data_IF_517820483999
#
_entry.id   IF_517820483999
#
_cell.length_a   1.000
_cell.length_b   1.000
_cell.length_c   1.000
_cell.angle_alpha   90.00
_cell.angle_beta   90.00
_cell.angle_gamma   90.00
#
_symmetry.space_group_name_H-M   'P 1'
#
loop_
_entity.id
_entity.type
_entity.pdbx_description
1 polymer ?
#
# COMPACT_ATOMS: atom_id res chain seq x y z
N UNK A 1 -9.20 -0.98 4.05
CA UNK A 1 -8.61 -0.36 3.01
C UNK A 1 -10.09 0.66 2.67
N UNK A 2 -10.83 0.49 3.17
CA UNK A 2 -12.45 1.24 2.84
C UNK A 2 -12.90 2.46 2.26
N UNK A 3 -11.36 3.28 3.05
CA UNK A 3 -11.03 4.52 2.95
C UNK A 3 -10.21 5.14 1.20
N UNK A 4 -9.22 4.48 0.84
CA UNK A 4 -9.00 4.69 -0.63
C UNK A 4 -10.03 4.46 -1.62
N UNK A 5 -10.83 3.74 -1.35
CA UNK A 5 -12.42 3.44 -1.96
C UNK A 5 -13.80 4.64 -2.05
N UNK A 6 -13.16 5.17 -0.48
CA UNK A 6 -15.03 6.54 0.07
C UNK A 6 -13.80 7.84 -0.73
N UNK A 7 -12.67 7.50 -0.99
CA UNK A 7 -11.99 8.84 -1.16
C UNK A 7 -11.48 8.92 -2.77
N UNK A 8 -10.90 7.97 -3.41
CA UNK A 8 -10.15 8.02 -4.35
C UNK A 8 -11.20 6.91 -5.47
N UNK A 9 -11.39 7.91 -6.84
CA UNK A 9 -11.94 7.70 -8.26
C UNK A 9 -11.49 6.20 -8.10
N UNK A 10 -12.31 5.05 -8.35
CA UNK A 10 -11.58 4.04 -8.48
C UNK A 10 -11.31 3.88 -10.43
N UNK A 11 -12.44 4.32 -10.94
CA UNK A 11 -12.35 4.58 -12.56
C UNK A 11 -11.81 5.24 -13.14
N UNK A 12 -10.46 6.25 -12.64
CA UNK A 12 -9.55 6.95 -13.23
C UNK A 12 -8.44 6.59 -12.48
N UNK A 13 -7.92 5.80 -11.81
CA UNK A 13 -6.97 5.55 -11.44
C UNK A 13 -6.06 5.00 -12.16
N UNK A 14 -4.81 5.61 -11.93
CA UNK A 14 -3.85 4.92 -12.93
C UNK A 14 -2.85 4.08 -12.57
N UNK A 15 -2.57 4.80 -11.56
CA UNK A 15 -1.36 4.14 -10.74
C UNK A 15 -1.31 4.22 -9.46
N UNK A 16 -0.86 3.33 -8.63
CA UNK A 16 -0.84 3.42 -7.23
C UNK A 16 0.78 3.13 -6.81
N UNK A 17 1.27 4.35 -5.46
CA UNK A 17 2.64 4.50 -5.10
C UNK A 17 1.76 3.65 -3.96
N UNK A 18 2.78 2.98 -2.92
CA UNK A 18 2.83 3.14 -1.66
C UNK A 18 4.30 3.53 -0.79
N UNK A 19 4.60 4.38 -0.39
CA UNK A 19 5.52 5.38 0.72
C UNK A 19 5.73 4.82 2.09
N UNK A 20 6.95 4.34 2.50
CA UNK A 20 6.84 3.33 3.58
C UNK A 20 8.25 4.53 4.30
N UNK A 21 7.48 5.43 5.53
CA UNK A 21 8.48 6.09 5.91
C UNK A 21 8.99 5.64 7.36
N UNK A 22 10.27 6.08 7.64
CA UNK A 22 10.98 5.87 9.27
C UNK A 22 11.41 4.70 9.95
N UNK A 23 11.10 4.59 10.95
CA UNK A 23 11.21 3.11 11.69
C UNK A 23 11.22 1.99 10.99
N UNK A 24 9.50 2.07 10.41
CA UNK A 24 8.98 0.87 9.42
C UNK A 24 9.64 0.72 8.52
N UNK A 25 10.07 1.93 7.25
CA UNK A 25 10.92 1.38 6.40
C UNK A 25 12.28 0.24 6.59
N UNK A 26 12.89 1.01 8.28
CA UNK A 26 14.10 0.26 8.31
C UNK A 26 13.64 -1.25 9.02
N UNK A 27 13.09 -1.43 9.25
CA UNK A 27 12.42 -3.17 9.66
C UNK A 27 11.71 -4.24 8.20
N UNK A 28 11.10 -2.92 7.31
CA UNK A 28 10.30 -3.58 6.15
C UNK A 28 12.02 -4.22 6.08
N UNK A 29 12.73 -3.14 4.99
CA UNK A 29 13.85 -4.05 4.61
C UNK A 29 14.90 -5.50 4.99
N UNK A 30 14.23 -5.50 5.75
CA UNK A 30 14.83 -6.78 6.80
C UNK A 30 13.64 -7.91 7.19
N UNK A 31 12.49 -7.86 6.52
CA UNK A 31 11.51 -8.65 7.36
C UNK A 31 10.87 -9.73 5.65
N UNK A 32 11.33 -9.43 4.90
CA UNK A 32 10.59 -10.64 3.77
C UNK A 32 9.72 -9.99 3.14
N UNK A 33 9.31 -10.59 1.96
CA UNK A 33 8.11 -10.70 1.27
C UNK A 33 6.81 -10.47 1.96
N UNK A 34 6.53 -10.73 3.13
CA UNK A 34 5.41 -10.96 4.41
C UNK A 34 4.88 -9.46 3.99
N UNK A 35 5.86 -8.37 4.46
CA UNK A 35 4.87 -7.39 4.45
C UNK A 35 4.67 -6.46 3.38
N UNK A 36 5.53 -6.55 2.39
CA UNK A 36 4.90 -6.05 0.90
C UNK A 36 3.40 -6.96 0.36
N UNK A 37 3.45 -8.08 1.30
CA UNK A 37 2.00 -8.74 1.25
C UNK A 37 0.79 -8.18 1.93
N UNK A 38 1.31 -7.78 2.72
CA UNK A 38 0.36 -6.95 3.77
C UNK A 38 -0.53 -5.49 2.99
N UNK A 39 0.51 -5.11 2.36
CA UNK A 39 0.50 -3.83 1.35
C UNK A 39 -0.61 -3.97 0.45
N UNK A 40 -0.52 -4.93 -0.32
CA UNK A 40 -0.67 -5.94 -1.74
C UNK A 40 -2.58 -5.99 -1.37
N UNK A 41 -2.55 -6.85 -0.31
CA UNK A 41 -3.51 -7.36 0.14
C UNK A 41 -4.31 -6.64 0.65
N UNK A 42 -3.87 -5.35 0.87
CA UNK A 42 -4.16 -4.05 1.56
C UNK A 42 -5.28 -3.10 0.20
N UNK A 43 -4.66 -2.82 -0.29
CA UNK A 43 -4.89 -2.59 -1.99
C UNK A 43 -5.84 -3.29 -2.81
N UNK A 44 -5.61 -4.66 -2.44
CA UNK A 44 -6.71 -5.72 -2.95
C UNK A 44 -8.22 -5.14 -1.96
N UNK A 45 -8.28 -5.08 -0.84
CA UNK A 45 -9.55 -4.57 0.01
C UNK A 45 -9.56 -6.15 0.61
N UNK A 46 -8.26 -7.35 0.44
CA UNK A 46 -8.38 -8.65 1.30
C UNK A 46 -8.02 -8.39 3.27
N UNK A 47 -8.74 -9.15 3.67
CA UNK A 47 -8.16 -8.73 5.05
C UNK A 47 -7.04 -10.09 4.85
N UNK A 48 -6.03 -9.74 6.14
CA UNK A 48 -4.51 -10.43 6.59
C UNK A 48 -5.42 -11.58 7.08
N UNK A 49 -6.46 -11.24 7.87
CA UNK A 49 -6.75 -12.32 8.84
C UNK A 49 -7.92 -13.85 8.29
N UNK A 50 -8.18 -13.21 7.28
CA UNK A 50 -8.88 -14.27 6.30
C UNK A 50 -8.30 -14.90 5.18
N UNK A 51 -6.84 -14.21 4.70
CA UNK A 51 -6.35 -15.03 3.65
C UNK A 51 -5.66 -16.51 4.04
N UNK A 52 -5.71 -17.62 3.53
CA UNK A 52 -5.22 -18.38 3.17
C UNK A 52 -3.38 -18.26 2.76
N UNK A 53 -2.49 -18.52 3.29
CA UNK A 53 -1.19 -17.91 3.17
C UNK A 53 -0.90 -18.56 1.70
N UNK A 54 -1.41 -20.09 1.06
CA UNK A 54 -1.01 -20.12 -0.38
C UNK A 54 -1.48 -19.45 -1.08
N UNK A 55 -2.78 -18.85 -0.85
CA UNK A 55 -3.49 -18.23 -2.15
C UNK A 55 -2.57 -16.88 -1.75
N UNK A 56 -2.35 -16.67 -0.84
CA UNK A 56 -1.20 -15.37 -0.91
C UNK A 56 -0.22 -15.47 -1.99
N UNK A 57 0.29 -16.25 -1.13
CA UNK A 57 1.98 -16.28 -2.41
C UNK A 57 1.85 -16.23 -3.85
N UNK A 58 0.91 -17.28 -4.46
CA UNK A 58 0.16 -17.11 -5.83
C UNK A 58 0.22 -15.92 -6.51
N UNK A 59 -0.85 -15.14 -5.61
CA UNK A 59 -1.22 -14.10 -5.39
C UNK A 59 -0.17 -12.74 -6.17
N UNK A 60 1.12 -13.25 -5.20
CA UNK A 60 2.12 -12.00 -5.18
C UNK A 60 3.10 -12.79 -6.34
N UNK A 61 3.22 -14.07 -6.76
CA UNK A 61 3.61 -14.23 -8.00
C UNK A 61 3.44 -13.74 -9.07
N UNK A 62 1.70 -13.63 -9.17
CA UNK A 62 0.99 -13.21 -10.09
C UNK A 62 1.22 -11.54 -10.37
N UNK A 63 1.22 -10.71 -9.17
CA UNK A 63 1.20 -9.50 -9.38
C UNK A 63 2.88 -9.92 -9.56
N UNK A 64 4.05 -10.48 -9.50
CA UNK A 64 4.88 -9.79 -9.42
C UNK A 64 5.59 -10.45 -10.97
N UNK A 65 5.09 -11.12 -11.71
CA UNK A 65 5.00 -11.79 -13.13
C UNK A 65 4.32 -10.53 -14.14
N UNK A 66 2.94 -10.69 -13.84
CA UNK A 66 2.06 -9.70 -14.85
C UNK A 66 2.37 -8.29 -14.43
N UNK A 67 2.79 -8.03 -13.32
CA UNK A 67 3.15 -6.22 -12.87
C UNK A 67 2.05 -5.72 -12.45
N UNK A 68 1.51 -6.43 -12.33
CA UNK A 68 -0.61 -6.06 -12.38
C UNK A 68 -1.11 -5.72 -10.47
N UNK A 69 -2.12 -5.46 -10.05
CA UNK A 69 -2.85 -5.32 -9.03
C UNK A 69 -4.35 -5.17 -9.14
N UNK A 70 -5.24 -5.92 -8.77
CA UNK A 70 -6.22 -6.30 -9.13
C UNK A 70 -7.12 -5.15 -7.56
N UNK A 71 -6.59 -3.72 -7.94
CA UNK A 71 -7.10 -2.47 -7.01
C UNK A 71 -8.35 -3.01 -6.64
N UNK A 72 -9.04 -3.04 -5.32
CA UNK A 72 -10.66 -3.32 -4.51
C UNK A 72 -10.85 -4.62 -5.30
N UNK A 73 -10.50 -5.50 -5.67
CA UNK A 73 -11.27 -6.38 -6.85
C UNK A 73 -12.18 -5.91 -7.74
N UNK A 74 -11.87 -4.84 -8.06
CA UNK A 74 -12.66 -3.99 -9.22
C UNK A 74 -12.06 -3.60 -10.24
N UNK A 75 -10.94 -3.27 -10.24
CA UNK A 75 -9.95 -2.72 -11.35
C UNK A 75 -8.35 -3.72 -11.40
N UNK A 76 -7.72 -3.86 -12.65
CA UNK A 76 -6.91 -4.45 -12.64
C UNK A 76 -5.88 -2.84 -13.15
N UNK A 77 -4.82 -2.69 -12.49
CA UNK A 77 -3.96 -1.63 -12.42
C UNK A 77 -2.60 -1.89 -12.58
N UNK A 78 -1.67 -0.94 -13.24
CA UNK A 78 0.14 -1.95 -13.62
C UNK A 78 0.68 -1.21 -11.66
N UNK A 79 1.27 -2.07 -11.41
CA UNK A 79 1.82 -1.96 -9.95
C UNK A 79 3.05 -3.45 -9.95
N UNK A 80 4.24 -2.54 -9.74
CA UNK A 80 5.24 -3.38 -9.92
C UNK A 80 5.62 -2.98 -8.64
N UNK A 81 5.82 -4.07 -7.33
CA UNK A 81 5.95 -3.73 -6.22
C UNK A 81 7.52 -3.44 -5.96
N UNK A 82 8.39 -3.71 -7.15
CA UNK A 82 9.46 -3.02 -6.36
C UNK A 82 9.75 -1.84 -6.71
N UNK A 83 8.48 -0.76 -7.70
CA UNK A 83 9.34 0.10 -8.28
C UNK A 83 7.99 1.15 -6.97
N UNK A 84 6.65 0.37 -6.80
CA UNK A 84 5.63 1.19 -6.38
C UNK A 84 5.71 1.38 -5.02
N UNK A 85 6.46 0.44 -4.33
CA UNK A 85 6.31 0.17 -2.70
C UNK A 85 7.95 1.01 -2.45
N UNK A 86 8.06 2.11 -2.32
CA UNK A 86 9.42 3.28 -1.99
C UNK A 86 9.47 2.74 -0.12
N UNK A 87 10.55 2.77 0.05
CA UNK A 87 11.10 2.89 1.17
C UNK A 87 11.98 4.11 1.31
N UNK A 88 11.12 5.50 2.05
CA UNK A 88 11.95 6.27 2.43
C UNK A 88 12.09 6.38 4.00
N UNK A 89 13.68 5.98 4.30
CA UNK A 89 14.44 6.44 5.22
C UNK A 89 14.51 7.47 6.01
N UNK A 90 14.55 8.51 5.17
CA UNK A 90 14.44 9.69 5.69
C UNK A 90 13.37 10.24 6.94
N UNK A 91 14.13 10.40 8.14
CA UNK A 91 13.01 11.26 9.18
C UNK A 91 12.75 12.47 9.59
N UNK A 92 13.23 13.64 8.37
CA UNK A 92 13.45 14.66 8.79
C UNK A 92 11.25 15.05 8.45
N UNK A 93 10.78 15.31 9.16
CA UNK A 93 9.64 16.03 8.85
C UNK A 93 8.36 14.92 9.30
N UNK A 94 8.78 13.89 9.59
CA UNK A 94 8.11 12.90 10.14
C UNK A 94 7.10 13.47 11.41
N UNK A 95 5.56 13.61 11.07
CA UNK A 95 4.70 13.69 12.55
C UNK A 95 5.16 12.70 13.48
N UNK A 96 4.99 11.44 12.41
CA UNK A 96 5.23 9.87 13.48
C UNK A 96 6.33 9.27 12.66
N UNK A 97 6.78 8.27 13.85
CA UNK A 97 8.18 7.62 13.58
C UNK A 97 7.59 6.29 12.94
N UNK A 98 6.32 6.09 12.75
CA UNK A 98 6.13 4.70 11.72
C UNK A 98 4.98 5.22 10.36
N UNK A 99 5.02 5.85 9.69
CA UNK A 99 4.19 6.34 8.59
C UNK A 99 4.11 5.64 7.49
N UNK A 100 2.79 5.37 6.82
CA UNK A 100 2.66 4.91 5.65
C UNK A 100 1.42 5.62 4.51
N UNK A 101 2.24 5.76 3.56
CA UNK A 101 1.37 6.81 2.60
C UNK A 101 1.32 5.89 1.23
N UNK A 102 -0.57 6.10 1.28
CA UNK A 102 -1.02 5.39 -0.30
C UNK A 102 -1.15 6.54 -0.82
N UNK A 103 -0.84 6.75 -2.07
CA UNK A 103 -1.17 7.77 -3.73
C UNK A 103 -1.68 6.83 -4.65
N UNK A 104 -3.06 7.57 -5.13
CA UNK A 104 -3.89 7.11 -6.31
C UNK A 104 -3.17 8.18 -7.28
N UNK A 105 -2.74 7.97 -8.28
CA UNK A 105 -2.41 9.03 -9.34
C UNK A 105 -2.93 8.58 -10.43
N UNK A 106 -3.83 9.86 -11.01
CA UNK A 106 -5.31 9.61 -12.07
C UNK A 106 -4.25 10.62 -13.62
N UNK A 107 -5.26 10.29 -14.51
CA UNK A 107 -4.63 10.50 -16.04
C UNK A 107 -4.51 11.90 -16.16
N UNK A 108 -5.60 12.86 -15.26
CA UNK A 108 -5.44 13.98 -15.54
C UNK A 108 -4.72 14.83 -14.01
N UNK A 109 -3.76 14.22 -13.54
CA UNK A 109 -2.80 14.57 -13.09
C UNK A 109 -3.16 14.63 -11.75
N UNK A 110 -4.56 14.75 -10.86
CA UNK A 110 -4.75 14.64 -9.94
C UNK A 110 -3.88 13.05 -9.19
N UNK A 111 -4.11 13.42 -7.64
CA UNK A 111 -3.74 12.82 -6.97
C UNK A 111 -4.30 12.53 -6.01
N UNK A 112 -4.76 11.13 -5.04
CA UNK A 112 -5.53 11.36 -3.44
C UNK A 112 -4.50 10.00 -3.04
N UNK A 113 -4.33 10.88 -1.62
CA UNK A 113 -3.69 10.25 -1.12
C UNK A 113 -4.03 10.00 0.33
N UNK A 114 -3.57 9.00 1.22
CA UNK A 114 -3.88 7.93 2.30
C UNK A 114 -2.80 7.68 3.23
N UNK A 115 -2.49 8.66 3.96
CA UNK A 115 -1.27 8.28 5.19
C UNK A 115 -2.14 7.89 6.43
N UNK A 116 -1.42 6.77 6.64
CA UNK A 116 -1.49 5.80 7.77
C UNK A 116 -0.47 5.43 8.70
N UNK A 117 -0.53 6.39 10.15
CA UNK A 117 -0.16 6.58 10.80
C UNK A 117 -0.33 5.40 11.84
N UNK A 118 0.85 4.63 12.41
CA UNK A 118 0.54 3.52 13.63
C UNK A 118 1.64 4.30 14.93
N UNK A 119 0.98 4.93 15.44
CA UNK A 119 1.28 5.32 16.89
C UNK A 119 1.44 4.54 17.79
N UNK A 120 1.45 2.93 18.21
CA UNK A 120 2.24 2.38 18.85
C UNK A 120 1.00 1.47 19.89
N UNK A 121 0.65 0.55 20.52
CA UNK A 121 0.12 -0.47 21.14
C UNK A 121 -1.22 -0.59 20.33
N UNK A 122 -1.03 -1.14 18.60
CA UNK A 122 -1.85 -2.04 17.75
C UNK A 122 -2.36 -1.16 17.29
N UNK A 123 -2.67 0.36 17.65
CA UNK A 123 -3.30 1.78 16.63
C UNK A 123 -3.14 2.38 15.68
N UNK A 124 -4.01 2.51 14.59
CA UNK A 124 -3.40 3.07 13.32
C UNK A 124 -4.26 4.22 13.48
N UNK A 125 -3.68 6.05 13.58
CA UNK A 125 -4.26 6.51 12.87
C UNK A 125 -3.78 7.04 11.80
N UNK A 126 -5.68 7.33 11.20
CA UNK A 126 -5.63 7.66 10.01
C UNK A 126 -5.84 8.83 9.29
N UNK A 127 -4.87 9.56 8.57
CA UNK A 127 -5.25 11.35 7.90
C UNK A 127 -5.67 10.76 6.32
N UNK A 128 -6.62 11.60 5.89
CA UNK A 128 -6.74 11.85 4.20
C UNK A 128 -6.91 13.48 4.43
N UNK A 129 -6.38 13.31 2.94
CA UNK A 129 -5.98 14.94 2.34
C UNK A 129 -6.29 15.31 1.01
#
# INVERSE_FOLDING_TARGET
>A
MEIINQICDIKNINTIDVVIHGSLAKTWKGHGMDKDKAVMMGLMADEIKSFKHELLNENIKIIDNKKKINFNRKREIPFDPLKNIILNFDKKNLFHSNRIDFSANYHNNDQCFVTYCSVGGGFIEKKVK
#
